data_IF_221770717413
#
_entry.id   IF_221770717413
#
_cell.length_a   1.000
_cell.length_b   1.000
_cell.length_c   1.000
_cell.angle_alpha   90.00
_cell.angle_beta   90.00
_cell.angle_gamma   90.00
#
_symmetry.space_group_name_H-M   'P 1'
#
loop_
_entity.id
_entity.type
_entity.pdbx_description
1 polymer ?
#
# COMPACT_ATOMS: atom_id res chain seq x y z
N UNK A 1 -15.24 -23.35 15.18
CA UNK A 1 -15.26 -23.99 14.02
C UNK A 1 -16.28 -24.64 14.36
N UNK A 2 -17.23 -24.57 12.60
CA UNK A 2 -18.00 -26.27 12.47
C UNK A 2 -17.22 -27.67 12.07
N UNK A 3 -17.94 -27.88 12.74
CA UNK A 3 -17.40 -29.66 12.39
C UNK A 3 -17.36 -30.25 10.71
N UNK A 4 -18.38 -29.37 10.32
CA UNK A 4 -18.97 -29.47 8.86
C UNK A 4 -19.40 -28.54 8.10
N UNK A 5 -18.99 -28.69 6.83
CA UNK A 5 -19.20 -27.35 6.01
C UNK A 5 -19.82 -27.69 4.51
N UNK A 6 -20.93 -26.85 3.81
CA UNK A 6 -21.43 -27.53 2.59
C UNK A 6 -20.34 -27.02 1.86
N UNK A 7 -20.43 -27.18 0.57
CA UNK A 7 -19.44 -26.95 -0.65
C UNK A 7 -19.91 -27.18 -1.84
N UNK A 8 -21.20 -27.69 -1.95
CA UNK A 8 -21.80 -28.15 -3.22
C UNK A 8 -22.36 -27.20 -4.11
N UNK A 9 -22.11 -25.47 -3.66
CA UNK A 9 -22.40 -24.90 -5.15
C UNK A 9 -20.54 -23.99 -5.05
N UNK A 10 -19.77 -24.47 -4.52
CA UNK A 10 -17.99 -24.14 -4.42
C UNK A 10 -17.44 -24.55 -5.96
N UNK A 11 -17.00 -22.66 -5.96
CA UNK A 11 -16.32 -23.11 -7.77
C UNK A 11 -14.79 -23.07 -7.44
N UNK A 12 -13.77 -23.97 -7.54
CA UNK A 12 -12.74 -24.07 -7.61
C UNK A 12 -11.47 -22.92 -7.92
N UNK A 13 -10.87 -22.23 -7.63
CA UNK A 13 -10.07 -21.20 -7.83
C UNK A 13 -10.77 -19.80 -8.55
N UNK A 14 -12.40 -19.66 -7.63
CA UNK A 14 -13.29 -18.41 -8.23
C UNK A 14 -11.93 -17.28 -7.60
N UNK A 15 -11.19 -17.42 -7.05
CA UNK A 15 -10.55 -16.05 -6.35
C UNK A 15 -9.06 -16.33 -7.17
N UNK A 16 -8.97 -17.06 -7.69
CA UNK A 16 -7.55 -17.44 -8.10
C UNK A 16 -6.89 -16.75 -9.49
N UNK A 17 -6.18 -16.12 -9.43
CA UNK A 17 -5.16 -15.34 -10.74
C UNK A 17 -3.98 -15.95 -10.86
N UNK A 18 -3.85 -16.41 -11.61
CA UNK A 18 -2.51 -16.92 -12.08
C UNK A 18 -1.41 -16.09 -12.55
N UNK A 19 -1.58 -14.73 -12.96
CA UNK A 19 -0.52 -13.53 -13.50
C UNK A 19 -1.46 -12.18 -12.38
N UNK A 20 -2.11 -12.47 -11.14
CA UNK A 20 -2.13 -11.75 -10.29
C UNK A 20 -0.55 -10.99 -9.79
N UNK A 21 -0.64 -9.45 -9.56
CA UNK A 21 -0.02 -8.58 -9.42
C UNK A 21 -0.25 -7.97 -8.28
N UNK A 22 0.03 -8.28 -6.90
CA UNK A 22 -0.07 -8.36 -5.28
C UNK A 22 0.36 -6.71 -4.84
N UNK A 23 0.35 -5.22 -5.30
CA UNK A 23 0.63 -4.12 -4.80
C UNK A 23 0.28 -4.08 -3.50
N UNK A 24 1.30 -4.42 -2.55
CA UNK A 24 1.39 -4.71 -1.05
C UNK A 24 1.71 -3.39 -0.42
N UNK A 25 0.42 -2.47 0.42
CA UNK A 25 0.75 -1.91 1.11
C UNK A 25 1.69 -1.29 1.79
N UNK A 26 2.83 -0.60 2.14
CA UNK A 26 3.67 -0.24 2.77
C UNK A 26 3.32 0.44 4.12
N UNK A 27 3.28 0.19 5.45
CA UNK A 27 2.53 0.39 6.89
C UNK A 27 3.46 1.35 7.36
N UNK A 28 3.20 2.64 7.47
CA UNK A 28 4.21 3.44 8.09
C UNK A 28 3.82 3.50 9.13
N UNK A 29 4.56 4.00 10.13
CA UNK A 29 4.89 4.13 11.96
C UNK A 29 3.61 5.61 11.85
N UNK A 30 3.23 5.57 13.11
CA UNK A 30 2.24 6.17 13.70
C UNK A 30 2.91 7.79 13.63
N UNK A 31 3.98 7.93 13.53
CA UNK A 31 4.13 9.12 13.79
C UNK A 31 4.88 9.77 12.40
N UNK A 32 5.20 9.03 11.55
CA UNK A 32 5.78 9.58 10.19
C UNK A 32 4.00 9.72 9.46
N UNK A 33 2.90 9.10 9.80
CA UNK A 33 1.78 9.07 9.26
C UNK A 33 1.14 10.46 9.75
N UNK A 34 1.27 10.57 11.00
CA UNK A 34 0.77 11.69 11.49
C UNK A 34 1.21 13.04 10.89
N UNK A 35 2.55 13.47 10.64
CA UNK A 35 3.65 14.16 10.20
C UNK A 35 3.54 14.58 9.17
N UNK A 36 2.97 13.57 7.50
CA UNK A 36 3.03 13.52 6.26
C UNK A 36 1.02 14.03 6.12
N UNK A 37 -0.17 13.35 6.58
CA UNK A 37 -0.73 14.04 6.58
C UNK A 37 -1.36 15.38 7.01
N UNK A 38 -0.59 15.47 8.27
CA UNK A 38 -0.62 17.59 8.47
C UNK A 38 0.09 18.46 7.69
N UNK A 39 1.50 18.02 7.41
CA UNK A 39 1.63 18.28 5.59
C UNK A 39 1.06 18.49 4.97
N UNK A 40 0.15 17.62 4.33
CA UNK A 40 -0.23 17.36 3.47
C UNK A 40 -1.66 18.10 3.20
N UNK A 41 -2.64 17.79 4.53
CA UNK A 41 -3.33 19.26 4.92
C UNK A 41 -2.71 20.46 4.64
N UNK A 42 -1.70 21.28 5.52
CA UNK A 42 -1.54 22.87 4.84
C UNK A 42 -1.39 23.14 3.54
N UNK A 43 -0.80 22.04 3.11
CA UNK A 43 -0.68 22.45 1.51
C UNK A 43 -1.73 22.41 0.76
N UNK A 44 -2.88 21.60 1.25
CA UNK A 44 -3.94 21.40 0.42
C UNK A 44 -3.70 20.47 -0.77
N UNK A 45 -3.06 19.76 -0.39
CA UNK A 45 -2.62 17.78 -1.35
C UNK A 45 -2.72 16.68 -0.97
N UNK A 46 -3.09 15.85 -1.83
CA UNK A 46 -3.21 14.23 -1.13
C UNK A 46 -1.94 14.03 -0.67
N UNK A 47 -2.25 13.27 0.28
CA UNK A 47 -0.86 12.42 0.97
C UNK A 47 -0.45 11.59 -0.08
N UNK A 48 -0.99 10.43 -0.63
CA UNK A 48 -0.30 9.72 -1.33
C UNK A 48 0.97 10.71 -2.12
N UNK A 49 0.54 11.93 -3.05
CA UNK A 49 1.00 12.48 -3.78
C UNK A 49 2.43 12.79 -2.67
N UNK A 50 1.84 13.49 -1.49
CA UNK A 50 3.39 13.98 -0.52
C UNK A 50 4.57 12.69 -0.52
N UNK A 51 4.17 11.39 0.17
CA UNK A 51 4.20 10.29 0.28
C UNK A 51 5.38 10.06 -1.13
N UNK A 52 4.97 9.88 -2.05
CA UNK A 52 5.51 9.76 -3.92
C UNK A 52 6.80 10.37 -4.11
N UNK A 53 6.42 11.70 -3.51
CA UNK A 53 7.17 13.20 -4.07
C UNK A 53 8.63 12.94 -3.33
N UNK A 54 8.26 12.53 -1.83
CA UNK A 54 9.53 12.24 -1.39
C UNK A 54 10.29 11.18 -1.24
N UNK A 55 9.47 10.17 -1.46
CA UNK A 55 9.89 8.64 -2.18
C UNK A 55 11.27 9.42 -3.06
N UNK A 56 10.78 9.70 -4.23
CA UNK A 56 10.94 9.57 -5.83
C UNK A 56 12.46 11.03 -5.12
N UNK A 57 12.28 11.83 -4.37
CA UNK A 57 13.34 12.72 -4.38
C UNK A 57 14.32 11.98 -3.68
N UNK A 58 14.06 11.07 -2.33
CA UNK A 58 15.32 9.91 -1.26
C UNK A 58 16.22 9.55 -2.52
N UNK A 59 15.00 8.63 -3.37
CA UNK A 59 15.70 7.91 -4.62
C UNK A 59 16.66 8.38 -5.67
N UNK A 60 16.20 9.79 -6.34
CA UNK A 60 17.29 10.47 -7.01
C UNK A 60 18.76 10.77 -6.10
N UNK A 61 18.05 11.06 -4.70
CA UNK A 61 19.68 11.47 -4.05
C UNK A 61 20.50 10.34 -3.97
N UNK A 62 19.96 8.89 -3.17
CA UNK A 62 20.58 8.09 -3.40
C UNK A 62 21.04 7.62 -4.58
N UNK A 63 20.46 7.66 -5.74
CA UNK A 63 21.22 7.18 -6.65
C UNK A 63 22.35 8.14 -6.95
N UNK A 64 22.08 9.14 -6.54
CA UNK A 64 23.52 10.34 -7.35
C UNK A 64 24.65 10.27 -6.14
N UNK A 65 24.74 9.49 -5.17
CA UNK A 65 25.75 9.13 -4.19
C UNK A 65 26.15 7.48 -4.80
N UNK A 66 25.73 6.77 -5.38
CA UNK A 66 26.14 5.37 -6.21
C UNK A 66 26.97 5.43 -7.17
#
# INVERSE_FOLDING_TARGET
MKKEYDFTVGERGKFYRPNAKLELPVYLEKDVAEFIQEYARQKNIDTNQVVNDWLRNNIKLIQSLL
#
